data_IF_754970246108
#
_entry.id   IF_754970246108
#
_cell.length_a   1.000
_cell.length_b   1.000
_cell.length_c   1.000
_cell.angle_alpha   90.00
_cell.angle_beta   90.00
_cell.angle_gamma   90.00
#
_symmetry.space_group_name_H-M   'P 1'
#
loop_
_entity.id
_entity.type
_entity.pdbx_description
1 polymer ?
#
# COMPACT_ATOMS: atom_id res chain seq x y z
N UNK A 1 1.75 -47.33 -7.82
CA UNK A 1 2.07 -46.18 -8.73
C UNK A 1 3.13 -45.99 -9.93
N UNK A 2 2.58 -45.78 -11.31
CA UNK A 2 3.78 -46.19 -12.14
C UNK A 2 4.52 -45.33 -11.88
N UNK A 3 5.68 -45.55 -12.10
CA UNK A 3 7.22 -44.14 -11.96
C UNK A 3 7.23 -43.60 -13.46
N UNK A 4 6.46 -42.12 -13.00
CA UNK A 4 6.34 -41.35 -14.38
C UNK A 4 8.25 -40.96 -14.90
N UNK A 5 8.40 -41.89 -15.82
CA UNK A 5 9.77 -41.47 -16.55
C UNK A 5 9.73 -40.32 -17.59
N UNK A 6 10.78 -39.13 -17.37
CA UNK A 6 10.81 -37.92 -18.18
C UNK A 6 11.05 -38.38 -19.03
N UNK A 7 10.72 -38.18 -20.52
CA UNK A 7 11.37 -37.88 -21.82
C UNK A 7 12.36 -38.53 -22.55
N UNK A 8 13.16 -38.76 -23.01
CA UNK A 8 14.37 -38.64 -22.75
C UNK A 8 14.89 -37.80 -23.82
N UNK A 9 15.51 -36.54 -23.28
CA UNK A 9 16.11 -35.61 -24.42
C UNK A 9 15.39 -34.32 -24.16
N UNK A 10 13.98 -33.95 -23.07
CA UNK A 10 13.47 -33.82 -23.23
C UNK A 10 13.73 -32.12 -22.66
N UNK A 11 14.03 -30.83 -22.96
CA UNK A 11 14.01 -29.74 -22.83
C UNK A 11 12.84 -28.87 -22.26
N UNK A 12 13.25 -28.74 -20.53
CA UNK A 12 12.76 -27.97 -19.94
C UNK A 12 12.39 -26.38 -20.08
N UNK A 13 13.72 -25.92 -20.52
CA UNK A 13 14.38 -24.40 -20.62
C UNK A 13 13.25 -24.04 -22.02
N UNK A 14 13.47 -25.21 -23.28
CA UNK A 14 12.82 -24.39 -24.30
C UNK A 14 11.35 -24.98 -24.08
N UNK A 15 10.53 -25.71 -23.41
CA UNK A 15 9.34 -25.69 -23.30
C UNK A 15 8.99 -24.57 -22.32
N UNK A 16 9.16 -23.88 -21.22
CA UNK A 16 8.92 -22.24 -20.31
C UNK A 16 9.45 -21.38 -21.86
N UNK A 17 9.90 -21.00 -22.56
CA UNK A 17 10.48 -20.24 -23.55
C UNK A 17 9.06 -20.52 -24.58
N UNK A 18 9.18 -21.27 -25.25
CA UNK A 18 8.10 -21.52 -26.00
C UNK A 18 6.29 -20.76 -25.01
N UNK A 19 5.71 -21.41 -23.72
CA UNK A 19 5.39 -20.97 -23.24
C UNK A 19 5.21 -19.01 -23.41
N UNK A 20 6.56 -18.44 -22.96
CA UNK A 20 6.21 -17.07 -22.77
C UNK A 20 6.07 -16.72 -24.06
N UNK A 21 6.55 -16.86 -25.22
CA UNK A 21 6.40 -16.95 -26.97
C UNK A 21 4.95 -16.85 -27.09
N UNK A 22 4.06 -17.90 -26.59
CA UNK A 22 2.82 -17.55 -26.89
C UNK A 22 2.22 -16.89 -26.11
N UNK A 23 2.22 -16.39 -24.37
CA UNK A 23 1.50 -15.95 -23.90
C UNK A 23 1.67 -14.12 -24.80
N UNK A 24 3.08 -14.05 -24.90
CA UNK A 24 3.53 -12.41 -25.30
C UNK A 24 2.53 -12.53 -26.66
N UNK A 25 2.30 -13.29 -27.53
CA UNK A 25 1.52 -12.79 -29.39
C UNK A 25 0.40 -13.05 -28.50
N UNK A 26 -0.25 -13.37 -27.63
CA UNK A 26 -1.29 -13.29 -27.02
C UNK A 26 -2.03 -11.87 -26.13
N UNK A 27 -0.90 -11.24 -25.60
CA UNK A 27 -0.88 -9.97 -25.00
C UNK A 27 -1.45 -9.48 -26.50
N UNK A 28 -0.20 -9.26 -27.46
CA UNK A 28 0.18 -8.34 -28.02
C UNK A 28 -1.30 -7.80 -29.13
N UNK A 29 -2.23 -9.28 -29.02
CA UNK A 29 -3.43 -8.71 -29.47
C UNK A 29 -4.45 -8.11 -28.54
N UNK A 30 -4.67 -7.73 -27.29
CA UNK A 30 -5.11 -6.74 -26.19
C UNK A 30 -5.12 -5.59 -26.85
N UNK A 31 -4.51 -5.04 -27.41
CA UNK A 31 -4.47 -3.85 -28.01
C UNK A 31 -5.43 -3.50 -28.85
N UNK A 32 -5.99 -4.22 -29.71
CA UNK A 32 -7.35 -3.68 -30.37
C UNK A 32 -8.46 -3.76 -29.65
N UNK A 33 -8.44 -4.72 -28.47
CA UNK A 33 -9.52 -4.12 -27.65
C UNK A 33 -9.39 -3.47 -26.49
N UNK A 34 -8.39 -2.66 -26.71
CA UNK A 34 -8.39 -1.15 -25.61
C UNK A 34 -9.45 0.01 -26.37
N UNK A 35 -10.62 0.04 -26.88
CA UNK A 35 -11.01 0.98 -27.96
C UNK A 35 -12.48 1.29 -26.68
N UNK A 36 -13.57 2.14 -27.75
CA UNK A 36 -14.52 2.54 -27.20
C UNK A 36 -15.27 1.72 -25.96
N UNK A 37 -15.52 0.31 -25.78
CA UNK A 37 -15.61 -0.44 -24.80
C UNK A 37 -15.04 -0.15 -24.06
N UNK A 38 -13.77 -0.56 -24.08
CA UNK A 38 -12.62 -0.34 -23.18
C UNK A 38 -13.09 1.29 -21.83
N UNK A 39 -13.30 2.49 -23.19
CA UNK A 39 -13.58 3.70 -22.42
C UNK A 39 -14.67 3.60 -21.81
N UNK A 40 -15.53 3.39 -21.99
CA UNK A 40 -17.18 2.90 -21.43
C UNK A 40 -17.04 2.52 -20.41
N UNK A 41 -16.42 0.85 -20.42
CA UNK A 41 -16.23 0.38 -19.25
C UNK A 41 -15.57 1.26 -18.03
N UNK A 42 -14.36 1.79 -18.28
CA UNK A 42 -14.03 2.55 -17.30
C UNK A 42 -14.36 4.17 -16.69
N UNK A 43 -15.26 4.86 -17.43
CA UNK A 43 -16.36 5.48 -17.23
C UNK A 43 -17.14 5.19 -16.43
N UNK A 44 -18.05 3.60 -16.90
CA UNK A 44 -18.96 3.13 -15.73
C UNK A 44 -18.31 2.98 -14.81
N UNK A 45 -17.58 2.52 -14.43
CA UNK A 45 -16.91 1.77 -13.11
C UNK A 45 -16.12 3.42 -12.02
N UNK A 46 -15.65 4.90 -12.93
CA UNK A 46 -15.60 5.57 -12.77
C UNK A 46 -16.25 6.04 -11.74
N UNK A 47 -17.49 6.77 -12.52
CA UNK A 47 -19.28 6.78 -11.73
C UNK A 47 -19.32 6.04 -11.06
N UNK A 48 -19.51 4.74 -10.64
CA UNK A 48 -19.85 3.78 -9.83
C UNK A 48 -19.73 4.32 -8.03
N UNK A 49 -21.19 4.71 -7.76
CA UNK A 49 -21.71 5.37 -6.65
C UNK A 49 -21.32 4.21 -5.21
N UNK A 50 -21.08 2.94 -5.35
CA UNK A 50 -20.86 2.21 -4.42
C UNK A 50 -19.58 1.18 -4.61
N UNK A 51 -19.56 -0.24 -4.90
CA UNK A 51 -18.81 -0.99 -5.28
C UNK A 51 -18.43 -1.75 -6.76
N UNK A 52 -17.48 -1.87 -7.12
CA UNK A 52 -16.96 -2.84 -8.50
C UNK A 52 -17.30 -4.02 -7.55
N UNK A 53 -18.50 -4.79 -8.33
CA UNK A 53 -18.46 -6.73 -7.56
C UNK A 53 -17.84 -7.67 -8.94
N UNK A 54 -16.78 -8.20 -8.69
CA UNK A 54 -16.02 -8.96 -9.50
C UNK A 54 -16.64 -10.45 -9.51
N UNK A 55 -16.95 -10.72 -10.36
CA UNK A 55 -17.36 -12.71 -10.59
C UNK A 55 -16.74 -13.00 -11.76
N UNK A 56 -16.44 -14.72 -11.28
CA UNK A 56 -15.77 -15.36 -12.19
C UNK A 56 -15.69 -17.15 -11.53
N UNK A 57 -15.77 -17.73 -12.15
CA UNK A 57 -15.71 -19.34 -12.21
C UNK A 57 -14.34 -19.59 -12.26
N UNK A 58 -13.89 -20.85 -11.36
CA UNK A 58 -12.57 -21.53 -11.48
C UNK A 58 -11.44 -20.96 -11.67
N UNK A 59 -10.75 -20.83 -12.86
CA UNK A 59 -9.36 -19.86 -12.89
C UNK A 59 -9.76 -18.25 -13.29
N UNK A 60 -11.13 -18.16 -14.12
CA UNK A 60 -11.55 -16.53 -13.99
C UNK A 60 -11.73 -16.42 -12.74
N UNK A 61 -11.82 -17.05 -11.48
CA UNK A 61 -12.53 -16.76 -10.57
C UNK A 61 -11.57 -16.27 -9.66
N UNK A 62 -10.45 -16.67 -9.78
CA UNK A 62 -8.93 -17.08 -9.34
C UNK A 62 -8.17 -15.30 -9.89
N UNK A 63 -8.60 -15.26 -11.25
CA UNK A 63 -8.38 -13.42 -11.67
C UNK A 63 -8.83 -12.46 -11.33
N UNK A 64 -10.26 -12.89 -11.00
CA UNK A 64 -11.69 -11.83 -10.80
C UNK A 64 -11.47 -11.84 -8.78
N UNK A 65 -10.73 -12.43 -8.21
CA UNK A 65 -10.21 -12.08 -6.86
C UNK A 65 -8.86 -11.41 -7.22
N UNK A 66 -8.11 -11.73 -8.05
CA UNK A 66 -6.73 -10.36 -7.94
C UNK A 66 -7.67 -9.18 -8.66
N UNK A 67 -8.16 -9.44 -9.56
CA UNK A 67 -8.52 -7.89 -10.44
C UNK A 67 -9.22 -6.68 -9.03
N UNK A 68 -10.12 -7.82 -8.34
CA UNK A 68 -11.28 -6.55 -7.07
C UNK A 68 -9.97 -6.44 -6.01
N UNK A 69 -9.01 -7.13 -5.73
CA UNK A 69 -8.03 -7.04 -4.63
C UNK A 69 -7.43 -5.68 -5.47
N UNK A 70 -6.89 -5.64 -7.18
CA UNK A 70 -6.24 -4.57 -7.38
C UNK A 70 -7.03 -3.47 -7.31
N UNK A 71 -8.23 -3.45 -8.00
CA UNK A 71 -9.00 -2.26 -7.63
C UNK A 71 -9.31 -1.54 -6.36
N UNK A 72 -9.90 -2.02 -5.05
CA UNK A 72 -9.30 -1.73 -4.13
C UNK A 72 -7.94 -1.30 -3.46
N UNK A 73 -7.04 -1.60 -4.04
CA UNK A 73 -5.54 -1.39 -3.63
C UNK A 73 -5.21 -0.15 -4.34
N UNK A 74 -6.21 0.31 -5.53
CA UNK A 74 -5.56 1.86 -6.40
C UNK A 74 -6.79 2.67 -6.62
N UNK A 75 -7.77 2.54 -5.50
CA UNK A 75 -9.02 3.40 -4.71
C UNK A 75 -10.16 3.31 -5.59
N UNK A 76 -10.40 2.26 -6.09
CA UNK A 76 -11.70 1.89 -6.75
C UNK A 76 -11.77 0.92 -5.82
N UNK A 77 -13.34 1.21 -4.94
CA UNK A 77 -13.83 0.42 -4.28
C UNK A 77 -14.15 -1.08 -4.85
N UNK A 78 -14.32 -2.26 -4.30
CA UNK A 78 -13.76 -3.41 -4.90
C UNK A 78 -13.94 -4.65 -4.31
N UNK A 79 -14.94 -5.97 -4.50
CA UNK A 79 -14.89 -6.60 -4.14
C UNK A 79 -15.17 -8.19 -5.37
N UNK A 80 -14.86 -9.31 -4.76
CA UNK A 80 -15.19 -10.03 -5.21
C UNK A 80 -16.60 -11.48 -4.73
N UNK A 81 -17.14 -11.67 -5.92
CA UNK A 81 -18.35 -12.86 -5.18
C UNK A 81 -18.24 -14.26 -6.12
N UNK A 82 -18.01 -15.03 -5.47
CA UNK A 82 -18.22 -16.25 -6.52
C UNK A 82 -19.52 -16.72 -6.36
N UNK A 83 -19.97 -17.21 -8.40
CA UNK A 83 -21.19 -16.90 -9.23
C UNK A 83 -21.93 -17.94 -8.23
N UNK A 84 -21.47 -19.38 -7.46
CA UNK A 84 -21.92 -20.18 -7.12
C UNK A 84 -22.65 -19.95 -5.73
N UNK A 85 -22.12 -19.38 -4.92
CA UNK A 85 -21.84 -18.83 -3.50
C UNK A 85 -23.22 -17.82 -3.79
N UNK A 86 -23.25 -16.43 -4.78
CA UNK A 86 -24.09 -15.74 -5.56
C UNK A 86 -25.25 -16.45 -5.53
N UNK A 87 -25.54 -17.40 -5.85
CA UNK A 87 -26.73 -18.08 -6.43
C UNK A 87 -27.66 -18.81 -5.32
N UNK A 88 -26.57 -18.63 -3.93
CA UNK A 88 -27.07 -19.60 -3.00
C UNK A 88 -27.45 -18.22 -1.54
N UNK A 89 -27.35 -17.23 -2.01
CA UNK A 89 -27.69 -15.66 -1.39
C UNK A 89 -26.80 -14.85 -1.04
N UNK A 90 -25.81 -14.85 -1.87
CA UNK A 90 -24.56 -13.80 -1.25
C UNK A 90 -24.66 -12.88 -2.45
N UNK A 91 -25.94 -13.25 -3.48
CA UNK A 91 -25.80 -11.90 -4.41
C UNK A 91 -26.44 -10.78 -3.72
N UNK A 92 -27.16 -10.98 -2.24
CA UNK A 92 -27.96 -9.95 -1.76
C UNK A 92 -27.05 -8.92 -1.42
N UNK A 93 -25.66 -8.97 -1.40
CA UNK A 93 -24.29 -8.26 -1.48
C UNK A 93 -24.13 -6.98 -2.69
N UNK A 94 -25.43 -7.66 -3.36
CA UNK A 94 -25.03 -6.48 -4.82
C UNK A 94 -26.11 -5.65 -4.93
N UNK A 95 -26.13 -4.45 -4.85
CA UNK A 95 -26.96 -3.19 -4.60
C UNK A 95 -26.98 -2.79 -6.11
N UNK A 96 -27.80 -1.85 -6.06
CA UNK A 96 -28.41 -0.65 -7.83
C UNK A 96 -27.00 -0.18 -7.87
N UNK A 97 -26.46 0.20 -6.73
CA UNK A 97 -25.27 1.47 -6.60
C UNK A 97 -24.39 0.92 -7.90
N UNK A 98 -23.84 -0.39 -7.16
CA UNK A 98 -22.66 -1.24 -8.22
C UNK A 98 -22.68 -1.44 -9.78
N UNK A 99 -21.85 -1.91 -9.76
CA UNK A 99 -21.07 -2.20 -10.87
C UNK A 99 -20.56 -3.46 -11.38
N UNK A 100 -20.88 -4.75 -12.14
CA UNK A 100 -21.08 -6.02 -12.04
C UNK A 100 -19.78 -6.26 -12.94
N UNK A 101 -18.61 -7.03 -13.05
CA UNK A 101 -17.58 -7.49 -14.16
C UNK A 101 -17.47 -8.99 -13.94
N UNK A 102 -18.12 -9.36 -14.96
CA UNK A 102 -18.37 -11.07 -14.68
C UNK A 102 -17.25 -11.59 -16.15
N UNK A 103 -16.26 -12.54 -15.81
CA UNK A 103 -15.64 -13.01 -15.88
C UNK A 103 -15.65 -14.68 -16.48
N UNK A 104 -15.62 -14.81 -17.83
CA UNK A 104 -16.20 -16.33 -18.47
C UNK A 104 -14.73 -16.34 -19.42
N UNK A 105 -13.85 -16.89 -20.26
CA UNK A 105 -13.46 -17.20 -21.14
C UNK A 105 -14.14 -17.47 -22.38
N UNK A 106 -15.08 -18.55 -22.37
CA UNK A 106 -16.46 -19.20 -23.02
C UNK A 106 -17.47 -17.84 -23.27
N UNK A 107 -17.44 -17.13 -22.68
CA UNK A 107 -18.80 -16.33 -21.64
C UNK A 107 -20.25 -17.42 -22.01
N UNK A 108 -20.31 -18.67 -21.51
CA UNK A 108 -21.20 -19.23 -21.16
C UNK A 108 -21.35 -20.23 -19.73
N UNK A 109 -20.98 -19.96 -19.40
CA UNK A 109 -20.86 -20.10 -17.71
C UNK A 109 -22.17 -20.49 -17.26
N UNK A 110 -22.73 -21.40 -16.82
CA UNK A 110 -24.02 -21.28 -16.61
C UNK A 110 -24.35 -20.68 -15.06
N UNK A 111 -23.65 -21.09 -14.15
CA UNK A 111 -23.81 -20.48 -12.62
C UNK A 111 -23.77 -18.97 -12.73
N UNK A 112 -22.84 -18.06 -13.82
CA UNK A 112 -22.98 -16.47 -14.33
C UNK A 112 -24.14 -16.29 -14.66
N UNK A 113 -24.54 -17.04 -15.84
CA UNK A 113 -26.07 -17.15 -16.96
C UNK A 113 -27.24 -17.11 -15.74
N UNK A 114 -27.33 -18.01 -14.72
CA UNK A 114 -28.29 -17.79 -14.20
C UNK A 114 -28.94 -17.10 -13.22
N UNK A 115 -27.60 -16.05 -12.99
CA UNK A 115 -27.72 -14.56 -11.77
C UNK A 115 -28.17 -13.00 -12.74
N UNK A 116 -27.41 -13.54 -14.17
CA UNK A 116 -27.87 -12.43 -15.50
C UNK A 116 -29.74 -11.31 -15.38
N UNK A 117 -30.36 -12.92 -15.32
CA UNK A 117 -32.03 -11.67 -14.85
C UNK A 117 -31.94 -11.17 -13.65
N UNK A 118 -31.35 -10.95 -12.34
CA UNK A 118 -31.53 -10.56 -11.32
C UNK A 118 -30.71 -9.60 -11.07
N UNK A 119 -29.42 -9.40 -11.85
CA UNK A 119 -28.42 -8.51 -12.25
C UNK A 119 -29.22 -7.30 -12.69
N UNK A 120 -29.93 -8.01 -13.71
CA UNK A 120 -30.81 -7.07 -14.77
C UNK A 120 -31.86 -6.37 -14.12
N UNK A 121 -32.85 -7.08 -13.47
CA UNK A 121 -33.79 -6.72 -12.93
C UNK A 121 -33.67 -5.69 -11.25
N UNK A 122 -32.31 -5.96 -10.79
CA UNK A 122 -31.76 -5.01 -10.07
C UNK A 122 -31.02 -3.53 -10.86
N UNK A 123 -31.42 -3.55 -11.77
CA UNK A 123 -30.71 -2.15 -13.18
C UNK A 123 -29.21 -2.12 -12.62
N UNK A 124 -28.75 -3.08 -12.28
CA UNK A 124 -27.07 -2.84 -12.05
C UNK A 124 -26.11 -3.10 -13.27
N UNK A 125 -25.73 -2.38 -13.77
CA UNK A 125 -24.73 -2.31 -15.13
C UNK A 125 -23.95 -3.44 -15.34
N UNK A 126 -23.90 -4.30 -15.89
CA UNK A 126 -23.27 -5.50 -16.15
C UNK A 126 -22.01 -5.36 -17.32
N UNK A 127 -20.61 -5.75 -16.96
CA UNK A 127 -19.83 -5.54 -17.71
C UNK A 127 -19.07 -7.12 -18.07
N UNK A 128 -19.31 -7.55 -19.11
CA UNK A 128 -19.05 -9.26 -19.11
C UNK A 128 -17.40 -9.14 -19.82
N UNK A 129 -16.41 -10.16 -19.53
CA UNK A 129 -15.18 -9.94 -20.04
C UNK A 129 -15.10 -11.32 -20.58
N UNK A 130 -14.36 -11.78 -22.13
CA UNK A 130 -15.42 -12.90 -22.47
C UNK A 130 -14.41 -13.46 -23.63
N UNK A 131 -14.10 -14.04 -24.27
CA UNK A 131 -12.80 -14.02 -25.90
C UNK A 131 -13.72 -14.13 -26.81
N UNK A 132 -15.64 -14.68 -26.75
CA UNK A 132 -16.51 -14.66 -27.35
C UNK A 132 -17.42 -13.71 -27.70
N UNK A 133 -18.00 -12.30 -28.45
CA UNK A 133 -18.36 -11.41 -28.52
C UNK A 133 -20.22 -12.02 -28.81
N UNK A 134 -20.17 -13.06 -29.83
CA UNK A 134 -21.09 -13.79 -29.64
C UNK A 134 -22.05 -14.64 -28.55
N UNK A 135 -21.33 -14.68 -27.20
CA UNK A 135 -21.31 -15.95 -26.60
C UNK A 135 -23.00 -14.93 -25.77
N UNK A 136 -23.40 -15.84 -25.10
CA UNK A 136 -24.34 -15.82 -24.14
C UNK A 136 -24.53 -14.07 -22.91
N UNK A 137 -23.04 -13.97 -22.12
CA UNK A 137 -22.82 -13.31 -21.87
C UNK A 137 -22.52 -12.36 -21.77
N UNK A 138 -21.92 -11.96 -23.13
CA UNK A 138 -21.47 -10.65 -23.99
C UNK A 138 -23.08 -9.73 -24.61
N UNK A 139 -23.86 -11.32 -24.93
CA UNK A 139 -25.21 -10.49 -25.57
C UNK A 139 -26.04 -9.83 -24.22
N UNK A 140 -26.04 -10.29 -23.24
CA UNK A 140 -26.15 -9.77 -21.83
C UNK A 140 -25.78 -8.82 -21.66
N UNK A 141 -24.39 -8.56 -21.92
CA UNK A 141 -23.94 -7.15 -20.70
C UNK A 141 -24.16 -5.75 -21.21
N UNK A 142 -24.01 -4.88 -20.52
CA UNK A 142 -24.30 -3.60 -21.12
C UNK A 142 -23.02 -3.27 -21.75
N UNK A 143 -21.70 -3.44 -21.58
CA UNK A 143 -20.43 -3.64 -22.02
C UNK A 143 -19.96 -4.70 -21.74
N UNK A 144 -19.30 -5.16 -23.46
CA UNK A 144 -18.71 -6.25 -23.83
C UNK A 144 -17.03 -6.13 -23.94
N UNK A 145 -16.21 -6.60 -23.00
CA UNK A 145 -14.75 -6.55 -22.90
C UNK A 145 -13.87 -7.79 -24.00
N UNK A 146 -13.27 -7.72 -25.38
CA UNK A 146 -13.16 -9.06 -25.77
C UNK A 146 -12.05 -8.98 -24.90
N UNK A 147 -11.27 -10.32 -24.51
CA UNK A 147 -9.95 -10.88 -23.91
C UNK A 147 -9.67 -11.94 -24.96
N UNK A 148 -9.87 -12.17 -26.26
CA UNK A 148 -9.74 -13.08 -26.79
C UNK A 148 -8.34 -13.14 -27.53
N UNK A 149 -7.61 -14.84 -27.01
CA UNK A 149 -6.21 -14.64 -27.65
C UNK A 149 -6.49 -15.67 -28.79
N UNK A 150 -5.23 -15.91 -29.54
CA UNK A 150 -4.85 -17.00 -30.39
C UNK A 150 -5.30 -18.79 -29.96
N UNK A 151 -4.49 -18.92 -29.04
CA UNK A 151 -4.38 -20.14 -28.63
C UNK A 151 -4.00 -20.43 -27.01
N UNK A 152 -4.22 -20.77 -26.10
CA UNK A 152 -3.63 -21.39 -24.73
C UNK A 152 -2.58 -21.81 -24.93
N UNK A 153 -1.11 -21.66 -24.29
CA UNK A 153 -0.03 -21.86 -24.05
C UNK A 153 0.37 -23.54 -23.45
N UNK A 154 -0.77 -24.34 -23.05
CA UNK A 154 -0.64 -25.52 -22.63
C UNK A 154 -1.22 -26.56 -23.71
N UNK A 155 -0.08 -27.20 -24.36
CA UNK A 155 0.09 -27.90 -25.86
C UNK A 155 -1.06 -28.82 -25.73
N UNK A 156 -1.99 -28.94 -25.18
CA UNK A 156 -3.55 -29.85 -25.29
C UNK A 156 -4.32 -29.10 -25.28
N UNK A 157 -3.98 -27.77 -24.73
CA UNK A 157 -5.10 -26.91 -25.16
C UNK A 157 -6.29 -26.47 -23.91
N UNK A 158 -6.16 -27.08 -23.20
CA UNK A 158 -7.12 -27.83 -22.44
C UNK A 158 -7.01 -26.74 -20.70
N UNK A 159 -5.36 -26.26 -20.23
CA UNK A 159 -5.24 -25.85 -19.26
C UNK A 159 -5.26 -24.30 -19.79
N UNK A 160 -6.25 -23.39 -18.96
CA UNK A 160 -6.92 -21.72 -19.10
C UNK A 160 -4.96 -21.42 -18.38
N UNK A 161 -3.92 -20.39 -19.74
CA UNK A 161 -3.05 -19.94 -19.88
C UNK A 161 -3.20 -18.42 -20.35
N UNK A 162 -2.63 -18.31 -21.29
CA UNK A 162 -2.68 -17.28 -22.60
C UNK A 162 -4.30 -16.63 -22.10
N UNK A 163 -5.22 -16.99 -22.08
CA UNK A 163 -6.61 -16.60 -21.55
C UNK A 163 -6.85 -15.97 -20.30
N UNK A 164 -6.48 -16.66 -19.44
CA UNK A 164 -6.22 -16.12 -17.74
C UNK A 164 -4.96 -15.18 -17.75
N UNK A 165 -4.18 -15.00 -18.43
CA UNK A 165 -3.16 -13.99 -18.42
C UNK A 165 -3.40 -12.49 -19.07
N UNK A 166 -4.22 -12.78 -20.57
CA UNK A 166 -4.97 -12.02 -21.31
C UNK A 166 -5.81 -11.40 -20.06
N UNK A 167 -6.95 -12.09 -19.45
CA UNK A 167 -7.78 -11.46 -18.59
C UNK A 167 -7.38 -10.91 -17.30
N UNK A 168 -6.25 -11.05 -16.77
CA UNK A 168 -5.49 -10.29 -16.13
C UNK A 168 -5.08 -8.97 -16.55
N UNK A 169 -4.33 -8.62 -17.08
CA UNK A 169 -3.41 -7.77 -18.00
C UNK A 169 -4.89 -6.51 -18.26
N UNK A 170 -5.94 -7.23 -18.81
CA UNK A 170 -7.51 -6.04 -19.03
C UNK A 170 -7.44 -5.97 -17.67
N UNK A 171 -7.91 -6.44 -16.69
CA UNK A 171 -7.90 -5.87 -15.38
C UNK A 171 -6.98 -5.24 -14.88
N UNK A 172 -5.70 -5.61 -14.93
CA UNK A 172 -5.18 -4.22 -14.76
C UNK A 172 -4.71 -2.75 -15.57
N UNK A 173 -5.17 -3.04 -16.40
CA UNK A 173 -5.31 -1.63 -17.46
C UNK A 173 -6.77 -1.00 -17.06
N UNK A 174 -7.33 -1.92 -16.41
CA UNK A 174 -9.38 -0.73 -16.15
C UNK A 174 -8.67 -0.17 -14.55
N UNK A 175 -7.52 -0.91 -13.86
CA UNK A 175 -7.13 -0.32 -13.05
C UNK A 175 -6.45 0.98 -12.54
N UNK A 176 -5.34 0.52 -13.39
CA UNK A 176 -4.58 1.63 -13.89
C UNK A 176 -5.08 2.87 -14.86
N UNK A 177 -6.13 2.61 -15.06
CA UNK A 177 -6.71 4.04 -15.72
C UNK A 177 -7.71 4.62 -15.19
N UNK A 178 -8.41 3.93 -14.68
CA UNK A 178 -9.00 4.58 -13.09
C UNK A 178 -8.09 5.18 -12.24
N UNK A 179 -7.02 4.89 -11.63
CA UNK A 179 -6.24 5.71 -11.00
C UNK A 179 -5.34 6.39 -11.29
N UNK A 180 -5.38 6.59 -12.86
CA UNK A 180 -4.31 8.18 -13.46
C UNK A 180 -5.74 8.96 -13.32
N UNK A 181 -7.11 8.74 -13.76
CA UNK A 181 -8.35 9.08 -13.69
C UNK A 181 -8.73 9.61 -12.62
N UNK A 182 -8.31 9.28 -11.55
CA UNK A 182 -9.28 9.81 -10.25
C UNK A 182 -7.96 10.64 -9.47
N UNK A 183 -6.70 10.80 -10.23
CA UNK A 183 -5.46 11.24 -9.56
C UNK A 183 -4.96 10.69 -8.38
N UNK A 184 -5.00 9.40 -8.26
CA UNK A 184 -4.49 8.46 -6.80
C UNK A 184 -3.07 8.59 -6.68
N UNK A 185 -3.00 9.08 -5.38
CA UNK A 185 -1.63 9.43 -4.69
C UNK A 185 -1.22 8.50 -4.22
N UNK A 186 0.26 8.44 -3.84
CA UNK A 186 1.07 7.02 -3.08
C UNK A 186 0.76 7.38 -1.68
N UNK A 187 0.18 9.14 -0.92
CA UNK A 187 -1.20 8.55 0.42
C UNK A 187 -1.75 8.22 0.24
N UNK A 188 -2.97 8.07 -1.23
CA UNK A 188 -4.08 7.07 -0.93
C UNK A 188 -3.31 5.76 -1.20
N UNK A 189 -2.63 5.32 -1.42
CA UNK A 189 -1.93 4.05 -1.34
C UNK A 189 -1.64 3.80 -0.10
N UNK A 190 -0.41 4.52 0.47
CA UNK A 190 -0.61 4.43 1.57
C UNK A 190 -1.77 3.54 2.92
N UNK A 191 -2.64 4.51 2.48
CA UNK A 191 -4.21 4.24 3.45
C UNK A 191 -4.76 3.06 3.14
N UNK A 192 -4.55 2.62 1.75
CA UNK A 192 -4.52 0.89 1.64
C UNK A 192 -3.72 -0.25 1.87
N UNK A 193 -2.86 0.30 2.36
CA UNK A 193 -1.49 -0.60 2.70
C UNK A 193 -0.72 0.00 4.40
N UNK A 194 -1.63 0.14 5.26
CA UNK A 194 -0.85 0.61 6.20
C UNK A 194 0.01 -0.06 6.68
N UNK A 195 0.05 -1.41 7.09
CA UNK A 195 1.24 -2.34 7.01
C UNK A 195 2.83 -2.31 6.31
N UNK A 196 2.83 -1.86 5.13
CA UNK A 196 3.81 -1.80 4.11
C UNK A 196 4.92 -1.23 4.53
N UNK A 197 5.99 -1.37 4.01
CA UNK A 197 6.71 -0.41 4.26
C UNK A 197 6.72 1.64 3.49
N UNK A 198 6.04 1.39 2.52
CA UNK A 198 5.50 2.66 2.20
C UNK A 198 3.78 3.50 3.31
N UNK A 199 3.48 2.51 3.38
CA UNK A 199 1.96 2.70 4.70
C UNK A 199 2.91 2.91 5.89
N UNK A 200 3.92 2.57 6.65
CA UNK A 200 5.07 2.72 7.80
C UNK A 200 5.68 4.58 7.68
N UNK A 201 6.48 4.70 5.85
CA UNK A 201 7.01 5.76 5.79
C UNK A 201 5.98 7.03 5.44
N UNK A 202 4.64 6.84 5.52
CA UNK A 202 3.84 8.14 4.99
C UNK A 202 2.54 8.12 5.36
N UNK A 203 2.70 7.75 6.69
CA UNK A 203 1.28 7.16 7.84
C UNK A 203 1.94 7.83 9.04
N UNK A 204 3.44 7.49 9.69
CA UNK A 204 3.83 7.47 11.29
C UNK A 204 3.84 8.92 11.33
N UNK A 205 3.71 8.82 12.52
CA UNK A 205 3.64 10.54 12.91
C UNK A 205 4.65 9.88 14.15
N UNK A 206 5.34 11.35 14.45
CA UNK A 206 6.16 11.32 15.79
C UNK A 206 5.62 11.14 17.06
N UNK A 207 4.51 11.09 17.28
CA UNK A 207 4.07 10.68 18.31
C UNK A 207 3.73 9.17 18.48
N UNK A 208 3.73 8.58 17.56
CA UNK A 208 3.83 7.02 17.49
C UNK A 208 4.90 6.27 17.64
N UNK A 209 6.03 7.26 17.65
CA UNK A 209 7.92 6.99 18.29
C UNK A 209 8.15 7.19 18.97
N UNK A 210 7.74 8.30 19.63
CA UNK A 210 8.27 8.98 20.46
C UNK A 210 8.86 8.26 21.85
N UNK A 211 9.56 8.78 22.84
CA UNK A 211 9.65 8.80 24.17
C UNK A 211 8.95 9.62 25.56
N UNK A 212 8.21 8.79 25.83
CA UNK A 212 7.51 9.79 26.31
C UNK A 212 7.36 10.26 28.18
N UNK A 213 6.89 10.44 28.80
CA UNK A 213 6.90 10.49 30.30
C UNK A 213 8.03 10.01 30.97
N UNK A 214 8.39 9.17 31.89
CA UNK A 214 9.82 9.16 32.36
C UNK A 214 10.55 8.73 31.31
N UNK A 215 10.45 8.55 30.28
CA UNK A 215 11.58 7.98 29.79
C UNK A 215 11.96 9.27 28.76
N UNK A 216 11.54 10.21 28.84
CA UNK A 216 12.10 11.62 28.37
C UNK A 216 13.68 12.02 28.64
N UNK A 217 14.82 12.26 28.37
CA UNK A 217 15.45 12.85 29.28
C UNK A 217 15.57 14.28 29.17
N UNK A 218 15.66 14.26 30.47
CA UNK A 218 15.42 16.37 31.45
C UNK A 218 15.62 15.83 32.45
N UNK A 219 16.98 17.49 32.97
CA UNK A 219 16.88 17.87 34.12
C UNK A 219 16.50 19.68 34.33
N UNK A 220 16.58 20.03 35.40
CA UNK A 220 16.48 21.09 35.85
C UNK A 220 17.48 21.86 36.05
N UNK A 221 17.07 23.18 35.12
CA UNK A 221 18.34 24.56 35.03
C UNK A 221 19.10 24.72 36.23
N UNK A 222 18.79 23.95 37.55
CA UNK A 222 19.60 24.24 38.57
C UNK A 222 20.53 22.75 38.74
N UNK A 223 20.45 21.79 37.81
CA UNK A 223 20.89 20.85 37.87
C UNK A 223 22.48 20.62 37.59
N UNK A 224 23.85 20.17 38.23
CA UNK A 224 24.81 20.14 37.70
C UNK A 224 25.18 19.12 36.69
N UNK A 225 26.21 19.91 35.62
CA UNK A 225 26.28 19.40 34.19
C UNK A 225 26.74 17.67 34.62
N UNK A 226 27.52 16.77 35.79
CA UNK A 226 27.32 15.62 36.09
C UNK A 226 25.85 15.31 36.24
N UNK A 227 24.88 15.47 36.67
CA UNK A 227 23.31 14.95 36.48
C UNK A 227 22.86 14.82 35.23
N UNK A 228 23.54 16.09 34.39
CA UNK A 228 22.94 16.04 32.85
C UNK A 228 23.55 14.87 31.93
N UNK A 229 24.60 14.45 32.71
CA UNK A 229 25.44 13.17 31.62
C UNK A 229 25.15 12.32 31.90
N UNK A 230 24.37 12.23 33.75
CA UNK A 230 23.97 10.54 34.05
C UNK A 230 22.91 10.70 33.62
N UNK A 231 21.71 11.54 33.26
CA UNK A 231 20.57 11.22 32.60
C UNK A 231 20.61 11.33 31.14
N UNK A 232 21.70 11.49 30.09
CA UNK A 232 22.10 11.33 28.82
C UNK A 232 22.54 9.61 28.64
N UNK A 233 22.99 9.34 29.81
CA UNK A 233 23.70 8.18 29.76
C UNK A 233 22.53 6.97 29.94
N UNK A 234 21.53 7.08 31.12
CA UNK A 234 20.52 6.46 31.26
C UNK A 234 19.57 6.10 30.75
N UNK A 235 19.32 7.26 29.58
CA UNK A 235 18.09 7.14 28.58
C UNK A 235 18.83 6.79 27.09
N UNK A 236 20.30 7.17 27.03
CA UNK A 236 20.58 6.63 25.50
C UNK A 236 20.15 7.15 24.64
N UNK A 237 19.50 8.33 24.39
CA UNK A 237 19.23 9.09 23.37
C UNK A 237 20.33 10.62 22.80
N UNK A 238 21.59 10.58 23.07
CA UNK A 238 22.33 11.54 22.58
C UNK A 238 22.21 12.92 23.41
N UNK A 239 21.24 13.25 24.57
CA UNK A 239 20.92 14.60 24.75
C UNK A 239 20.53 14.39 25.86
N UNK A 240 20.05 15.72 26.60
CA UNK A 240 18.97 16.05 27.64
C UNK A 240 18.27 17.18 27.31
N UNK A 241 17.29 17.44 27.86
CA UNK A 241 16.66 19.02 27.65
C UNK A 241 16.50 19.38 28.75
N UNK A 242 16.35 20.75 29.61
CA UNK A 242 16.79 21.34 30.31
C UNK A 242 15.09 22.12 30.59
N UNK A 243 14.40 21.72 31.45
CA UNK A 243 13.19 21.99 31.40
C UNK A 243 13.04 22.77 33.42
N UNK A 244 11.73 23.54 33.10
CA UNK A 244 11.01 24.38 34.23
C UNK A 244 10.60 22.71 34.78
N UNK A 245 9.76 22.76 36.55
CA UNK A 245 9.05 22.11 36.92
C UNK A 245 7.62 22.02 35.89
N UNK A 246 7.25 22.59 35.14
CA UNK A 246 6.07 22.40 34.30
C UNK A 246 6.87 22.08 33.00
N UNK A 247 7.67 21.26 32.89
CA UNK A 247 8.54 20.47 31.28
C UNK A 247 8.74 21.46 30.47
N UNK A 248 8.30 22.91 30.81
CA UNK A 248 9.17 24.24 29.85
C UNK A 248 10.09 23.94 28.91
N UNK A 249 10.70 24.07 27.93
CA UNK A 249 12.09 23.65 27.34
C UNK A 249 12.33 25.33 27.56
N UNK A 250 14.12 24.79 28.51
CA UNK A 250 14.74 26.06 28.34
C UNK A 250 16.20 26.31 27.76
N UNK A 251 16.44 25.14 27.23
CA UNK A 251 17.34 24.12 26.17
C UNK A 251 17.81 23.30 26.26
N UNK A 252 18.69 22.66 25.86
CA UNK A 252 19.05 21.57 25.10
C UNK A 252 20.93 21.06 25.56
N UNK A 253 21.21 20.00 25.90
CA UNK A 253 22.75 19.70 26.05
C UNK A 253 23.04 18.21 25.21
N UNK A 254 23.79 18.36 24.29
CA UNK A 254 24.26 17.14 23.76
C UNK A 254 25.56 16.65 24.05
N UNK A 255 26.27 15.25 23.39
CA UNK A 255 27.39 14.54 22.95
C UNK A 255 28.07 15.86 22.36
N UNK A 256 27.61 16.47 21.58
CA UNK A 256 28.35 17.54 20.50
C UNK A 256 28.57 18.80 21.69
N UNK A 257 27.50 19.33 22.51
CA UNK A 257 27.93 20.28 23.66
C UNK A 257 29.18 20.03 24.90
N UNK A 258 28.95 18.61 25.27
CA UNK A 258 29.71 18.19 25.73
C UNK A 258 31.34 18.20 25.32
N UNK A 259 31.90 17.65 24.47
CA UNK A 259 32.98 18.08 23.42
C UNK A 259 33.36 19.86 23.84
N UNK A 260 32.61 20.73 23.50
CA UNK A 260 33.10 21.94 23.28
C UNK A 260 33.81 22.59 24.42
N UNK A 261 32.65 22.21 25.47
CA UNK A 261 33.17 22.17 26.99
C UNK A 261 34.49 21.53 27.23
N UNK A 262 34.80 20.24 27.05
CA UNK A 262 35.90 20.02 27.11
C UNK A 262 37.22 21.05 26.37
N UNK A 263 36.78 21.52 25.24
CA UNK A 263 37.44 22.38 24.49
C UNK A 263 37.94 23.76 25.33
N UNK A 264 37.26 23.88 26.01
CA UNK A 264 37.25 24.90 26.89
C UNK A 264 38.02 25.02 27.86
N UNK A 265 38.40 23.59 28.30
CA UNK A 265 39.59 23.58 29.49
C UNK A 265 39.20 24.10 30.58
N UNK A 266 37.64 24.27 31.06
CA UNK A 266 37.42 24.65 32.13
C UNK A 266 36.88 22.81 33.30
N UNK A 267 37.23 22.92 34.22
CA UNK A 267 36.74 21.82 34.98
C UNK A 267 34.99 21.49 35.32
N UNK A 268 34.90 20.05 33.93
CA UNK A 268 33.55 20.14 33.74
C UNK A 268 32.23 19.73 35.67
N UNK A 269 33.27 19.22 36.30
CA UNK A 269 32.71 19.13 38.00
C UNK A 269 32.07 19.90 38.59
N UNK A 270 32.26 21.68 38.74
CA UNK A 270 32.39 22.71 38.93
C UNK A 270 30.80 23.56 37.87
N UNK A 271 30.78 22.87 36.73
CA UNK A 271 29.57 23.97 36.36
C UNK A 271 28.27 23.22 36.39
N UNK A 272 27.83 24.52 36.13
CA UNK A 272 25.89 24.16 36.49
C UNK A 272 25.45 24.07 34.72
N UNK A 273 24.40 23.25 34.50
CA UNK A 273 24.09 23.25 33.52
C UNK A 273 23.58 24.17 32.63
N UNK A 274 23.18 25.30 33.03
CA UNK A 274 22.71 26.33 32.76
C UNK A 274 24.16 27.25 31.91
N UNK A 275 25.05 27.07 32.07
CA UNK A 275 26.12 27.63 32.08
C UNK A 275 26.62 27.08 30.69
N UNK A 276 26.37 26.08 30.50
CA UNK A 276 27.15 25.59 28.71
C UNK A 276 25.64 24.95 28.32
N UNK A 277 24.61 24.91 28.29
CA UNK A 277 23.51 24.54 28.06
C UNK A 277 23.56 25.25 26.52
N UNK A 278 22.66 24.42 25.17
CA UNK A 278 22.54 25.46 24.62
C UNK A 278 21.02 25.70 24.21
N UNK A 279 20.81 27.46 24.49
CA UNK A 279 19.06 27.80 24.30
C UNK A 279 18.22 27.56 23.71
N UNK A 280 17.34 27.17 23.85
CA UNK A 280 16.37 26.55 23.12
C UNK A 280 15.97 25.10 22.37
N UNK A 281 16.96 24.87 21.19
CA UNK A 281 16.57 23.43 20.38
C UNK A 281 15.92 23.20 19.82
N UNK A 282 16.05 22.25 18.73
CA UNK A 282 15.31 22.00 17.17
C UNK A 282 14.28 21.22 18.07
N UNK A 283 13.03 21.67 17.54
CA UNK A 283 11.94 20.75 17.94
C UNK A 283 10.52 20.77 16.70
N UNK A 284 9.93 19.49 17.01
CA UNK A 284 8.79 19.33 16.28
C UNK A 284 7.62 18.98 16.61
N UNK A 285 5.91 20.29 16.16
CA UNK A 285 5.15 19.80 16.62
C UNK A 285 4.99 18.38 16.77
N UNK A 286 3.49 18.12 17.62
CA UNK A 286 3.10 16.94 17.71
C UNK A 286 2.27 16.63 16.75
N UNK A 287 2.48 15.24 15.87
CA UNK A 287 1.28 15.00 14.74
C UNK A 287 2.16 15.00 13.41
N UNK A 288 3.57 15.75 13.38
CA UNK A 288 4.68 15.85 12.26
C UNK A 288 4.86 14.29 11.68
N UNK A 289 5.26 14.46 10.38
CA UNK A 289 5.08 12.81 9.96
C UNK A 289 6.59 12.53 10.37
N UNK A 290 7.14 11.30 10.76
CA UNK A 290 7.83 10.81 10.99
C UNK A 290 9.35 10.95 9.87
N UNK A 291 9.03 10.64 8.80
CA UNK A 291 9.61 10.59 7.71
C UNK A 291 10.02 12.51 7.30
N UNK A 292 8.89 13.39 7.95
CA UNK A 292 9.88 14.99 7.68
C UNK A 292 10.98 15.16 8.79
N UNK A 293 10.44 14.50 10.12
CA UNK A 293 11.54 14.53 11.02
C UNK A 293 12.61 13.53 10.57
N UNK A 294 12.60 13.10 10.17
CA UNK A 294 13.87 11.91 9.33
C UNK A 294 14.93 13.05 8.32
N UNK A 295 13.94 13.71 7.40
CA UNK A 295 14.63 14.77 6.85
C UNK A 295 15.19 15.65 7.28
N UNK A 296 14.50 16.22 8.30
CA UNK A 296 14.68 17.54 9.53
C UNK A 296 16.30 16.68 10.06
N UNK A 297 16.25 15.60 10.79
CA UNK A 297 17.51 15.17 11.53
C UNK A 297 18.56 15.08 10.61
N UNK A 298 18.32 14.58 8.92
CA UNK A 298 19.68 14.79 7.92
C UNK A 298 20.30 15.93 7.81
N UNK A 299 19.15 16.97 7.60
CA UNK A 299 19.62 18.07 7.34
C UNK A 299 20.28 19.01 7.97
N UNK A 300 20.22 18.53 9.36
CA UNK A 300 20.64 19.53 10.41
C UNK A 300 21.54 18.51 11.17
N UNK A 301 22.11 17.64 10.66
CA UNK A 301 23.45 16.53 11.03
C UNK A 301 22.99 16.29 12.55
N UNK A 302 21.76 15.96 13.25
CA UNK A 302 21.78 15.48 14.47
C UNK A 302 20.88 14.70 14.57
N UNK A 303 20.86 13.53 15.90
CA UNK A 303 20.39 12.29 15.90
C UNK A 303 19.28 12.48 16.86
N UNK A 304 18.50 13.37 17.75
CA UNK A 304 17.66 13.30 18.35
C UNK A 304 16.45 14.95 18.46
N UNK A 305 15.51 14.70 18.46
CA UNK A 305 14.78 15.73 18.05
C UNK A 305 13.80 16.03 19.15
N UNK A 306 13.42 17.19 20.06
CA UNK A 306 12.00 17.39 20.46
C UNK A 306 10.85 17.29 20.20
N UNK A 307 10.08 17.09 20.52
CA UNK A 307 8.73 17.28 20.08
C UNK A 307 8.25 18.16 21.66
N UNK A 308 7.26 18.86 20.67
CA UNK A 308 6.97 20.25 21.92
C UNK A 308 5.65 20.70 20.96
N UNK A 309 4.81 21.31 21.88
CA UNK A 309 3.54 22.37 21.51
C UNK A 309 4.40 23.07 22.42
N UNK A 310 4.46 24.37 21.18
CA UNK A 310 4.85 25.59 22.00
C UNK A 310 6.54 25.21 22.49
N UNK A 311 6.48 25.45 23.60
CA UNK A 311 7.40 25.78 24.69
C UNK A 311 7.72 24.25 25.92
N UNK A 312 6.18 23.31 26.06
CA UNK A 312 6.03 22.55 26.83
C UNK A 312 6.65 21.47 25.68
N UNK A 313 7.66 20.31 26.93
CA UNK A 313 8.23 19.57 26.41
C UNK A 313 7.08 17.95 26.22
N UNK A 314 6.55 17.66 25.19
CA UNK A 314 5.78 16.36 25.27
C UNK A 314 6.56 14.97 24.70
N UNK A 315 7.44 15.07 24.10
CA UNK A 315 8.93 13.82 23.90
C UNK A 315 9.58 14.06 23.20
N UNK A 316 10.73 12.65 23.56
CA UNK A 316 11.63 12.97 22.87
C UNK A 316 12.34 11.99 21.91
N UNK A 317 12.35 12.12 20.08
CA UNK A 317 12.32 10.77 19.11
C UNK A 317 14.03 11.11 19.00
N UNK A 318 14.58 9.81 19.16
CA UNK A 318 15.79 9.88 18.17
C UNK A 318 15.80 9.11 16.48
N UNK A 319 16.71 8.47 16.52
CA UNK A 319 17.35 8.43 14.71
C UNK A 319 17.06 6.77 14.73
N UNK A 320 17.27 6.18 16.03
CA UNK A 320 17.09 4.84 16.18
C UNK A 320 15.50 3.81 16.27
N UNK A 321 14.97 4.94 16.64
CA UNK A 321 13.16 5.08 16.87
C UNK A 321 12.64 5.33 15.35
N UNK A 322 13.42 5.85 14.48
CA UNK A 322 12.79 5.62 12.58
C UNK A 322 13.32 4.70 12.45
N UNK A 323 14.43 4.22 12.75
CA UNK A 323 14.64 2.36 11.91
C UNK A 323 13.87 1.54 12.24
N UNK A 324 13.91 1.44 13.92
CA UNK A 324 12.77 0.62 14.24
C UNK A 324 11.43 0.51 13.82
N UNK A 325 11.08 1.59 13.32
CA UNK A 325 9.92 1.69 12.65
C UNK A 325 9.98 1.57 11.37
N UNK A 326 10.83 1.56 10.72
CA UNK A 326 10.81 1.03 9.31
C UNK A 326 10.44 2.53 8.52
N UNK A 327 10.65 3.55 8.82
CA UNK A 327 10.82 4.97 8.55
C UNK A 327 12.03 5.09 7.21
N UNK A 328 12.67 4.72 7.67
CA UNK A 328 14.21 4.24 6.62
C UNK A 328 13.87 2.89 5.73
#
# INVERSE_FOLDING_TARGET
>A
MSQIELQPGFDFQKAGKDVLEIEREGLAQLDQYINQDFSLACEKMFYCADKVVVMGMGKSGHIGRKMAATFASTGTSSFFVHPGEAAHGDLGMVTPQDVVIALSNSGESNEILALIPVLKRLHVPLICMTSRPESSMARAADIHLCVKVPKEACPLGLAPTSSTTAALVMGDALAVALLEARGFTPEDFALSHPGGALGRKLLLRVNDIMHTGDEIPHVSKEASLRDALLEITRKNLGMTVICDDLMKIQGIFTDGDLRRVFDMGVDVRTLGIADVMTPGGIRVRPGTLAVDVLNLMQSRHITSVMVADGDQLLGVVHMHDMLRAGVV
#
